data_IF_275247230695
#
_entry.id   IF_275247230695
#
_cell.length_a   1.000
_cell.length_b   1.000
_cell.length_c   1.000
_cell.angle_alpha   90.00
_cell.angle_beta   90.00
_cell.angle_gamma   90.00
#
_symmetry.space_group_name_H-M   'P 1'
#
loop_
_entity.id
_entity.type
_entity.pdbx_description
1 polymer ?
#
# COMPACT_ATOMS: atom_id res chain seq x y z
N UNK A 1 23.21 -11.53 14.16
CA UNK A 1 23.02 -12.90 13.31
C UNK A 1 21.91 -13.23 12.84
N UNK A 2 20.67 -13.36 13.87
CA UNK A 2 19.51 -13.39 13.28
C UNK A 2 19.27 -12.68 12.29
N UNK A 3 18.70 -11.36 12.36
CA UNK A 3 18.42 -10.65 10.97
C UNK A 3 19.26 -10.98 9.87
N UNK A 4 20.62 -11.38 9.88
CA UNK A 4 20.90 -11.58 8.56
C UNK A 4 20.69 -12.55 7.66
N UNK A 5 20.41 -13.90 9.01
CA UNK A 5 19.80 -15.30 8.19
C UNK A 5 18.41 -14.83 7.35
N UNK A 6 17.32 -14.23 8.22
CA UNK A 6 16.29 -13.52 7.92
C UNK A 6 15.94 -12.79 6.45
N UNK A 7 17.52 -12.15 5.99
CA UNK A 7 17.58 -11.36 4.87
C UNK A 7 17.83 -12.33 3.96
N UNK A 8 18.24 -13.37 3.80
CA UNK A 8 18.76 -14.67 2.85
C UNK A 8 17.64 -15.23 2.52
N UNK A 9 16.37 -15.19 3.89
CA UNK A 9 15.20 -16.34 3.33
C UNK A 9 13.78 -15.82 3.30
N UNK A 10 13.32 -14.31 3.87
CA UNK A 10 12.16 -14.09 3.94
C UNK A 10 12.45 -12.79 3.03
N UNK A 11 11.21 -12.60 2.41
CA UNK A 11 10.72 -11.31 1.58
C UNK A 11 9.94 -10.43 2.38
N UNK A 12 9.46 -11.16 2.99
CA UNK A 12 8.46 -9.81 3.92
C UNK A 12 9.07 -8.72 5.18
N UNK A 13 10.31 -9.14 5.18
CA UNK A 13 10.88 -8.16 6.03
C UNK A 13 12.05 -7.11 5.45
N UNK A 14 10.92 -6.53 4.14
CA UNK A 14 11.74 -4.89 3.73
C UNK A 14 12.09 -6.23 2.52
N UNK A 15 13.60 -6.15 2.59
CA UNK A 15 14.30 -6.90 1.43
C UNK A 15 15.00 -7.93 1.42
N UNK A 16 15.33 -8.59 0.58
CA UNK A 16 16.05 -10.01 0.39
C UNK A 16 17.70 -9.15 0.23
N UNK A 17 18.64 -9.87 0.81
CA UNK A 17 19.81 -10.19 -0.11
C UNK A 17 20.18 -9.64 -1.22
N UNK A 18 19.40 -10.12 -2.31
CA UNK A 18 19.30 -10.19 -3.58
C UNK A 18 19.09 -9.24 -4.17
N UNK A 19 17.89 -8.18 -3.85
CA UNK A 19 17.29 -7.31 -3.63
C UNK A 19 18.39 -6.03 -3.94
N UNK A 20 19.05 -6.27 -2.23
CA UNK A 20 19.34 -5.16 -2.40
C UNK A 20 20.94 -4.72 -2.40
N UNK A 21 21.53 -6.75 -3.66
CA UNK A 21 22.41 -6.00 -4.23
C UNK A 21 22.54 -5.75 -5.58
N UNK A 22 21.27 -6.34 -6.49
CA UNK A 22 20.50 -5.54 -7.13
C UNK A 22 20.37 -4.49 -7.72
N UNK A 23 19.78 -4.18 -6.60
CA UNK A 23 19.17 -2.30 -6.22
C UNK A 23 20.44 -1.41 -6.07
N UNK A 24 21.84 -2.00 -5.43
CA UNK A 24 22.81 -1.26 -5.03
C UNK A 24 23.60 -1.32 -6.96
N UNK A 25 23.63 -2.23 -7.64
CA UNK A 25 24.45 -2.37 -8.77
C UNK A 25 23.59 -1.42 -10.16
N UNK A 26 22.07 -1.86 -10.14
CA UNK A 26 21.10 -1.20 -11.27
C UNK A 26 20.15 -0.22 -10.69
N UNK A 27 20.10 -0.02 -9.10
CA UNK A 27 18.80 0.83 -9.00
C UNK A 27 19.38 2.46 -8.90
N UNK A 28 18.55 3.60 -9.48
CA UNK A 28 19.39 4.95 -8.75
C UNK A 28 17.94 5.31 -8.15
N UNK A 29 18.40 6.09 -6.94
CA UNK A 29 17.62 6.28 -6.01
C UNK A 29 16.79 7.35 -6.26
N UNK A 30 15.73 7.73 -6.22
CA UNK A 30 14.51 8.95 -6.11
C UNK A 30 14.09 9.68 -5.02
N UNK A 31 14.11 8.87 -4.30
CA UNK A 31 13.45 9.47 -2.62
C UNK A 31 12.56 8.92 -1.96
N UNK A 32 12.44 9.04 -1.04
CA UNK A 32 11.48 8.63 0.37
C UNK A 32 10.23 9.15 0.50
N UNK A 33 8.74 8.35 0.89
CA UNK A 33 7.65 8.91 1.85
C UNK A 33 7.44 9.33 2.88
N UNK A 34 6.33 9.89 3.38
CA UNK A 34 6.39 9.65 4.55
C UNK A 34 6.13 8.65 5.74
N UNK A 35 6.39 7.77 5.00
CA UNK A 35 6.11 5.99 5.95
C UNK A 35 7.81 5.68 5.82
N UNK A 36 8.44 6.10 5.00
CA UNK A 36 10.14 6.13 5.00
C UNK A 36 10.24 4.59 4.15
N UNK A 37 9.41 4.49 3.27
CA UNK A 37 9.44 3.71 2.24
C UNK A 37 10.82 4.42 1.26
N UNK A 38 11.56 3.74 0.83
CA UNK A 38 12.82 3.90 -0.38
C UNK A 38 12.13 3.63 -2.25
N UNK A 39 12.20 4.80 -2.51
CA UNK A 39 11.71 5.11 -4.35
C UNK A 39 12.73 4.61 -5.08
N UNK A 40 13.04 3.85 -5.94
CA UNK A 40 14.36 3.09 -6.84
C UNK A 40 13.90 3.21 -8.29
N UNK A 41 14.24 4.08 -9.55
CA UNK A 41 14.48 3.48 -10.68
C UNK A 41 15.93 2.80 -11.48
N UNK A 42 15.75 2.01 -12.86
CA UNK A 42 16.75 1.96 -13.37
C UNK A 42 17.70 2.56 -13.64
N UNK A 43 19.02 2.83 -13.18
CA UNK A 43 20.11 3.55 -13.20
C UNK A 43 20.29 4.25 -14.89
N UNK A 44 20.22 5.40 -14.80
CA UNK A 44 20.38 6.55 -15.95
C UNK A 44 18.97 6.12 -16.79
N UNK A 45 18.04 5.89 -16.60
CA UNK A 45 16.91 5.84 -16.77
C UNK A 45 16.58 4.79 -18.17
N UNK A 46 17.33 3.79 -17.93
CA UNK A 46 17.78 2.76 -18.94
C UNK A 46 16.00 2.05 -19.01
N UNK A 47 15.67 1.70 -20.51
CA UNK A 47 14.97 1.11 -20.48
C UNK A 47 15.03 -0.35 -20.58
N UNK A 48 13.76 -1.06 -19.89
CA UNK A 48 14.07 -2.62 -20.08
C UNK A 48 13.08 -3.29 -21.27
N UNK A 49 14.27 -3.69 -22.03
CA UNK A 49 13.44 -4.29 -23.55
C UNK A 49 12.48 -5.09 -22.94
N UNK A 50 11.80 -5.80 -22.04
CA UNK A 50 10.98 -6.66 -21.97
C UNK A 50 9.53 -5.86 -21.49
N UNK A 51 9.77 -4.71 -20.64
CA UNK A 51 8.72 -3.87 -20.29
C UNK A 51 8.74 -2.56 -21.40
N UNK A 52 9.84 -2.18 -22.07
CA UNK A 52 9.61 -1.03 -23.46
C UNK A 52 9.62 0.01 -22.38
N UNK A 53 9.34 0.28 -20.68
CA UNK A 53 9.86 1.96 -20.09
C UNK A 53 11.23 1.25 -19.01
N UNK A 54 11.72 2.19 -17.69
CA UNK A 54 12.48 2.27 -16.79
C UNK A 54 11.41 1.32 -15.96
N UNK A 55 12.10 0.72 -14.99
CA UNK A 55 12.31 -0.46 -14.30
C UNK A 55 11.48 0.44 -12.91
N UNK A 56 10.82 1.02 -12.74
CA UNK A 56 10.24 1.57 -10.83
C UNK A 56 10.03 0.64 -9.83
N UNK A 57 10.53 0.85 -8.52
CA UNK A 57 10.60 0.26 -7.60
C UNK A 57 10.63 0.69 -6.02
N UNK A 58 9.88 -0.58 -5.33
CA UNK A 58 9.72 0.10 -3.89
C UNK A 58 10.46 -0.59 -2.55
N UNK A 59 11.38 0.12 -2.24
CA UNK A 59 11.49 -1.06 -0.83
C UNK A 59 11.12 -0.17 0.64
N UNK A 60 10.16 -1.02 0.95
CA UNK A 60 9.46 -1.08 2.19
C UNK A 60 10.16 -0.88 3.47
N UNK A 61 10.06 -0.13 4.35
CA UNK A 61 10.78 -0.08 5.62
C UNK A 61 10.42 -1.03 6.71
N UNK A 62 9.61 -1.57 6.24
CA UNK A 62 8.92 -2.64 7.17
C UNK A 62 8.23 -4.16 6.60
N UNK A 63 7.14 -4.32 6.43
CA UNK A 63 6.13 -5.56 5.96
C UNK A 63 6.04 -4.75 4.78
N UNK A 64 6.65 -5.40 3.98
CA UNK A 64 5.96 -5.05 2.32
C UNK A 64 4.49 -5.66 2.10
N UNK A 65 3.84 -4.11 2.39
CA UNK A 65 2.53 -4.00 1.81
C UNK A 65 2.19 -2.88 0.80
N UNK A 66 1.56 -3.53 -0.61
CA UNK A 66 1.56 -2.10 -1.53
C UNK A 66 0.69 -1.41 -0.85
N UNK A 67 -0.13 -1.47 0.10
CA UNK A 67 -0.88 -0.35 0.13
C UNK A 67 -0.31 0.58 1.22
N UNK A 68 0.91 0.38 1.17
CA UNK A 68 1.94 1.15 2.04
C UNK A 68 2.27 2.45 1.64
N UNK A 69 2.05 2.85 0.10
CA UNK A 69 2.88 3.14 -1.10
C UNK A 69 1.49 4.60 -1.24
N UNK A 70 1.91 5.99 -0.58
CA UNK A 70 0.83 6.90 -0.95
C UNK A 70 0.59 7.16 -2.47
N UNK A 71 -0.88 7.67 -2.87
CA UNK A 71 -1.62 7.60 -4.27
C UNK A 71 -0.23 8.89 -4.64
N UNK A 72 0.49 9.60 -4.37
CA UNK A 72 1.28 10.36 -5.10
C UNK A 72 2.68 9.66 -5.80
N UNK A 73 3.16 8.72 -4.76
CA UNK A 73 4.12 7.64 -5.31
C UNK A 73 3.55 6.44 -6.35
N UNK A 74 2.34 6.20 -5.91
CA UNK A 74 1.78 4.97 -6.52
C UNK A 74 1.49 5.42 -7.80
N UNK A 75 1.37 6.99 -8.21
CA UNK A 75 1.67 7.40 -9.76
C UNK A 75 2.09 7.11 -10.50
N UNK A 76 3.51 7.39 -9.67
CA UNK A 76 4.51 7.49 -10.54
C UNK A 76 5.27 5.77 -10.52
N UNK A 77 5.29 5.12 -9.59
CA UNK A 77 5.63 3.41 -9.56
C UNK A 77 4.69 2.87 -10.76
N UNK A 78 3.42 3.22 -11.05
CA UNK A 78 2.36 2.68 -12.18
C UNK A 78 2.89 3.46 -13.37
N UNK A 79 3.62 4.23 -13.41
CA UNK A 79 4.29 5.05 -14.86
C UNK A 79 3.09 6.00 -15.22
N UNK A 80 1.76 6.39 -14.49
CA UNK A 80 0.79 7.03 -14.61
C UNK A 80 0.95 8.96 -14.67
N UNK A 81 2.18 8.65 -14.02
CA UNK A 81 2.88 10.14 -13.94
C UNK A 81 4.26 10.00 -14.41
N UNK A 82 5.02 10.77 -14.65
CA UNK A 82 6.66 10.59 -15.05
C UNK A 82 7.55 11.47 -13.96
N UNK A 83 7.35 12.69 -13.42
CA UNK A 83 8.10 12.86 -12.26
C UNK A 83 7.55 12.01 -11.09
N UNK A 84 8.58 12.03 -10.39
CA UNK A 84 8.32 11.88 -8.96
C UNK A 84 7.88 13.09 -8.22
N UNK A 85 7.33 12.29 -6.82
CA UNK A 85 6.68 13.83 -6.16
C UNK A 85 7.78 14.52 -5.45
N UNK A 86 9.03 13.93 -5.52
CA UNK A 86 10.93 14.97 -5.59
C UNK A 86 10.84 16.08 -6.30
N UNK A 87 10.21 15.91 -7.41
CA UNK A 87 10.28 16.84 -8.17
C UNK A 87 9.04 18.07 -8.78
N UNK A 88 7.98 17.51 -8.38
CA UNK A 88 7.00 18.01 -8.57
C UNK A 88 6.01 18.15 -7.07
N UNK A 89 5.75 19.65 -7.08
CA UNK A 89 5.16 19.63 -5.65
C UNK A 89 3.46 19.21 -5.73
N UNK A 90 3.26 18.36 -5.53
CA UNK A 90 1.80 18.15 -5.49
C UNK A 90 1.31 18.86 -4.91
N UNK A 91 0.19 19.31 -5.11
CA UNK A 91 -1.09 20.28 -4.26
C UNK A 91 -1.76 19.75 -3.75
N UNK A 92 -1.78 19.64 -2.69
CA UNK A 92 -2.55 18.45 -1.46
C UNK A 92 -4.11 19.04 -1.65
N UNK A 93 -5.19 18.81 -1.95
CA UNK A 93 -6.13 19.49 -1.90
C UNK A 93 -7.21 19.19 -0.78
N UNK A 94 -8.00 20.33 -0.54
CA UNK A 94 -9.09 20.45 0.78
C UNK A 94 -9.63 19.09 1.93
N UNK A 95 -9.74 18.37 0.65
CA UNK A 95 -10.57 17.52 0.92
C UNK A 95 -9.96 15.73 1.05
N UNK A 96 -8.44 16.27 0.86
CA UNK A 96 -7.51 14.82 1.29
C UNK A 96 -7.15 14.67 2.59
N UNK A 97 -7.49 13.34 2.81
CA UNK A 97 -7.28 12.66 4.06
C UNK A 97 -5.58 12.24 4.03
N UNK A 98 -5.11 12.24 4.86
CA UNK A 98 -3.79 11.10 5.53
C UNK A 98 -4.09 9.98 4.91
N UNK A 99 -2.84 9.64 4.16
CA UNK A 99 -3.07 8.27 3.43
C UNK A 99 -2.88 6.81 4.97
N UNK A 100 -3.62 6.22 4.56
CA UNK A 100 -3.85 4.72 5.19
C UNK A 100 -3.40 3.58 4.91
N UNK A 101 -3.01 2.56 5.01
CA UNK A 101 -2.76 1.24 4.93
C UNK A 101 -3.61 0.78 4.91
N UNK A 102 -4.08 -0.05 4.01
CA UNK A 102 -5.24 -1.40 3.97
C UNK A 102 -4.98 -2.04 5.90
N UNK A 103 -6.35 -1.78 6.66
CA UNK A 103 -6.07 -2.27 7.58
C UNK A 103 -7.05 -3.79 7.77
N UNK A 104 -7.26 -4.24 6.47
CA UNK A 104 -7.63 -5.80 6.59
C UNK A 104 -6.83 -6.65 7.57
N UNK A 105 -7.18 -7.78 8.76
CA UNK A 105 -6.77 -8.66 9.58
C UNK A 105 -6.03 -7.37 10.79
N UNK A 106 -6.21 -6.40 10.69
CA UNK A 106 -5.79 -5.85 12.12
C UNK A 106 -6.65 -5.61 12.85
N UNK A 107 -6.72 -5.20 13.79
CA UNK A 107 -7.69 -4.30 14.90
C UNK A 107 -8.46 -3.22 14.54
N UNK A 108 -8.05 -2.30 13.43
CA UNK A 108 -7.91 -1.50 12.94
C UNK A 108 -8.88 -1.57 11.73
N UNK A 109 -9.24 -2.42 11.61
CA UNK A 109 -10.37 -2.98 10.18
C UNK A 109 -11.54 -3.09 10.17
N UNK A 110 -12.63 -2.32 10.12
CA UNK A 110 -13.25 -1.81 9.62
C UNK A 110 -14.25 -3.20 9.62
N UNK A 111 -15.15 -3.69 10.60
CA UNK A 111 -16.07 -4.53 11.21
C UNK A 111 -17.60 -3.94 10.65
N UNK A 112 -18.23 -4.72 10.13
CA UNK A 112 -19.62 -4.42 9.48
C UNK A 112 -20.60 -5.23 11.19
N UNK A 113 -21.45 -3.72 11.78
CA UNK A 113 -22.28 -4.47 12.91
C UNK A 113 -23.02 -5.46 13.35
N UNK A 114 -23.52 -6.11 11.69
CA UNK A 114 -23.94 -7.40 11.96
C UNK A 114 -23.03 -8.49 11.62
N UNK A 115 -21.27 -8.34 11.80
CA UNK A 115 -20.63 -9.29 11.95
C UNK A 115 -19.98 -10.02 12.92
N UNK A 116 -20.17 -11.29 13.20
CA UNK A 116 -20.19 -12.04 14.57
C UNK A 116 -18.58 -11.55 15.31
N UNK A 117 -17.77 -11.09 14.68
CA UNK A 117 -16.71 -10.14 15.16
C UNK A 117 -16.79 -8.95 15.61
N UNK A 118 -18.10 -8.77 15.33
CA UNK A 118 -18.54 -7.04 16.36
C UNK A 118 -19.09 -7.69 16.86
N UNK A 119 -20.85 -6.96 16.85
CA UNK A 119 -21.97 -7.11 17.64
C UNK A 119 -23.08 -8.52 17.32
N UNK A 120 -22.48 -8.88 15.92
CA UNK A 120 -23.31 -9.92 15.68
C UNK A 120 -24.98 -9.59 15.50
N UNK A 121 -24.93 -8.50 15.58
CA UNK A 121 -26.25 -7.56 15.26
C UNK A 121 -26.07 -5.82 14.46
N UNK A 122 -27.15 -5.90 13.55
CA UNK A 122 -27.25 -5.04 12.73
C UNK A 122 -28.06 -3.70 13.22
N UNK A 123 -28.12 -2.55 13.28
CA UNK A 123 -29.31 -1.82 13.15
C UNK A 123 -30.38 -1.75 12.48
N UNK A 124 -32.03 -1.84 12.72
CA UNK A 124 -33.02 -1.81 12.00
C UNK A 124 -32.56 -1.66 10.76
N UNK A 125 -33.24 -1.60 9.59
CA UNK A 125 -33.19 -0.48 8.53
C UNK A 125 -34.26 -0.19 8.32
N UNK A 126 -34.87 0.75 7.53
CA UNK A 126 -36.23 1.52 7.35
C UNK A 126 -36.81 -0.01 6.26
N UNK A 127 -35.98 -0.55 5.42
CA UNK A 127 -36.63 -1.46 4.64
C UNK A 127 -36.58 -3.62 5.36
N UNK A 128 -36.83 -3.41 7.01
CA UNK A 128 -36.57 -4.21 7.33
C UNK A 128 -38.04 -4.62 7.28
N UNK A 129 -38.38 -6.01 7.32
CA UNK A 129 -39.75 -6.31 7.47
C UNK A 129 -39.91 -6.81 8.75
N UNK A 130 -41.16 -6.60 8.99
CA UNK A 130 -42.22 -6.90 10.10
C UNK A 130 -42.81 -7.92 10.08
N UNK A 131 -43.05 -8.83 10.29
CA UNK A 131 -44.06 -10.31 10.28
C UNK A 131 -45.60 -9.94 10.42
N UNK A 132 -46.40 -10.23 9.87
CA UNK A 132 -47.62 -9.77 10.29
C UNK A 132 -47.94 -10.36 11.28
N UNK A 133 -48.99 -10.44 12.62
CA UNK A 133 -49.65 -10.95 13.07
C UNK A 133 -51.06 -10.80 13.19
N UNK A 134 -52.22 -11.79 13.48
CA UNK A 134 -53.35 -12.03 12.87
C UNK A 134 -53.95 -11.29 13.86
N UNK A 135 -53.16 -10.89 15.14
CA UNK A 135 -54.10 -10.53 16.29
C UNK A 135 -53.61 -8.81 16.90
N UNK A 136 -52.78 -8.31 15.23
CA UNK A 136 -52.55 -6.97 15.84
C UNK A 136 -52.93 -5.86 15.01
N UNK A 137 -54.49 -6.15 14.96
CA UNK A 137 -55.26 -4.76 14.01
C UNK A 137 -56.09 -3.82 15.95
#
# INVERSE_FOLDING_TARGET
>A
MKNFFLKFFTWWNGQTLGTQLWTHRYGEYVGEDEFGNLYYRTKGGQIDAGLGFERRWVIYKGVAEPSMVPPTWHGWLHHTVDLPPTLEKVVARPWWKPHRANMTGSPGAQRPTGSTLSRGRRPKATGDYKAWNPGSG
#
